data_IF_083087329221
#
_entry.id   IF_083087329221
#
_cell.length_a   1.000
_cell.length_b   1.000
_cell.length_c   1.000
_cell.angle_alpha   90.00
_cell.angle_beta   90.00
_cell.angle_gamma   90.00
#
_symmetry.space_group_name_H-M   'P 1'
#
loop_
_entity.id
_entity.type
_entity.pdbx_description
1 polymer ?
#
# COMPACT_ATOMS: atom_id res chain seq x y z
N UNK A 1 -6.64 4.96 9.25
CA UNK A 1 -5.19 4.84 8.67
C UNK A 1 -4.35 3.76 9.43
N UNK A 2 -3.86 4.15 10.83
CA UNK A 2 -2.72 2.99 11.74
C UNK A 2 -3.57 1.76 11.65
N UNK A 3 -4.81 1.97 11.94
CA UNK A 3 -5.59 0.32 12.66
C UNK A 3 -5.35 -0.73 11.43
N UNK A 4 -5.31 -0.19 9.58
CA UNK A 4 -5.07 -0.72 8.80
C UNK A 4 -3.45 -1.13 8.66
N UNK A 5 -2.79 -0.15 9.16
CA UNK A 5 -1.19 -0.73 8.86
C UNK A 5 -1.19 -1.49 9.86
N UNK A 6 -1.46 -1.47 11.05
CA UNK A 6 -1.20 -2.85 12.49
C UNK A 6 -2.22 -3.78 11.82
N UNK A 7 -2.98 -4.43 10.99
CA UNK A 7 -3.53 -5.27 10.59
C UNK A 7 -2.83 -5.83 9.82
N UNK A 8 -2.09 -5.12 8.81
CA UNK A 8 -1.42 -5.62 7.95
C UNK A 8 0.52 -6.41 7.95
N UNK A 9 0.61 -5.46 9.16
CA UNK A 9 1.95 -5.78 10.17
C UNK A 9 1.65 -7.35 10.67
N UNK A 10 0.46 -7.55 10.81
CA UNK A 10 -0.27 -8.66 11.93
C UNK A 10 0.00 -9.81 10.90
N UNK A 11 -0.52 -9.75 9.54
CA UNK A 11 -0.55 -10.60 8.73
C UNK A 11 -2.34 -10.75 8.61
N UNK A 12 -2.73 -10.12 9.36
CA UNK A 12 -4.56 -10.40 9.35
C UNK A 12 -5.10 -8.62 8.23
N UNK A 13 -4.63 -9.62 6.51
CA UNK A 13 -5.51 -8.65 5.67
C UNK A 13 -6.87 -8.31 5.18
N UNK A 14 -7.24 -9.86 5.70
CA UNK A 14 -8.74 -9.94 5.36
C UNK A 14 -9.72 -8.48 6.51
N UNK A 15 -9.30 -8.50 7.62
CA UNK A 15 -9.73 -7.68 8.37
C UNK A 15 -9.25 -6.13 7.95
N UNK A 16 -7.97 -5.84 7.21
CA UNK A 16 -7.46 -4.78 6.84
C UNK A 16 -8.69 -4.06 6.02
N UNK A 17 -8.91 -4.88 5.01
CA UNK A 17 -9.99 -4.53 3.76
C UNK A 17 -11.07 -4.51 4.12
N UNK A 18 -11.40 -4.56 5.45
CA UNK A 18 -12.98 -4.83 5.63
C UNK A 18 -13.10 -3.23 6.61
N UNK A 19 -12.15 -2.72 6.74
CA UNK A 19 -12.24 -1.65 7.67
C UNK A 19 -12.87 0.04 6.92
N UNK A 20 -13.82 0.38 7.73
CA UNK A 20 -14.86 1.22 7.28
C UNK A 20 -13.87 2.45 5.95
N UNK A 21 -12.74 2.71 7.04
CA UNK A 21 -12.12 3.67 6.31
C UNK A 21 -11.47 3.54 5.10
N UNK A 22 -11.58 2.31 4.30
CA UNK A 22 -10.98 2.14 3.33
C UNK A 22 -12.07 1.88 2.58
N UNK A 23 -13.68 1.97 2.75
CA UNK A 23 -15.00 1.76 1.99
C UNK A 23 -15.81 2.95 2.18
N UNK A 24 -15.33 4.09 2.92
CA UNK A 24 -15.99 4.92 2.60
C UNK A 24 -15.74 5.93 1.57
N UNK A 25 -16.96 6.48 0.82
CA UNK A 25 -16.47 7.08 -0.51
C UNK A 25 -16.11 8.36 -0.51
N UNK A 26 -15.61 8.83 1.02
CA UNK A 26 -14.34 10.27 0.86
C UNK A 26 -12.86 10.02 0.27
N UNK A 27 -13.23 10.97 -1.19
CA UNK A 27 -11.72 10.70 -1.35
C UNK A 27 -10.74 11.97 -0.65
N UNK A 28 -10.60 11.99 0.18
CA UNK A 28 -10.29 13.39 0.99
C UNK A 28 -8.76 12.83 1.35
N UNK A 29 -8.29 11.38 1.27
CA UNK A 29 -7.00 10.72 2.06
C UNK A 29 -6.53 9.82 0.74
N UNK A 30 -5.57 10.32 -0.06
CA UNK A 30 -4.71 9.11 -0.67
C UNK A 30 -3.98 8.59 -0.51
N UNK A 31 -3.88 8.26 0.71
CA UNK A 31 -3.45 7.03 1.49
C UNK A 31 -4.27 5.82 1.70
N UNK A 32 -5.89 5.72 1.04
CA UNK A 32 -6.84 4.85 0.91
C UNK A 32 -6.70 3.72 -0.63
N UNK A 33 -6.48 4.34 -1.82
CA UNK A 33 -5.84 3.44 -2.67
C UNK A 33 -4.84 2.75 -2.64
N UNK A 34 -3.91 3.84 -2.47
CA UNK A 34 -2.40 2.60 -1.62
C UNK A 34 -2.64 1.65 -0.80
N UNK A 35 -3.02 1.55 0.17
CA UNK A 35 -3.52 0.61 1.15
C UNK A 35 -3.86 -0.46 0.43
N UNK A 36 -5.47 -0.28 0.14
CA UNK A 36 -6.02 -1.01 -0.99
C UNK A 36 -4.59 -1.34 -1.67
N UNK A 37 -4.55 -1.40 -2.85
CA UNK A 37 -3.46 -1.47 -3.48
C UNK A 37 -2.32 -2.96 -3.12
N UNK A 38 -1.29 -2.23 -1.80
CA UNK A 38 -1.20 -3.11 -0.78
C UNK A 38 -1.87 -4.55 -0.41
N UNK A 39 -2.86 -4.11 0.13
CA UNK A 39 -3.83 -5.24 0.69
C UNK A 39 -4.28 -6.21 -0.63
N UNK A 40 -4.25 -6.19 -1.49
CA UNK A 40 -4.54 -6.72 -2.81
C UNK A 40 -2.89 -7.51 -3.21
N UNK A 41 -2.51 -6.66 -3.14
CA UNK A 41 -0.94 -7.48 -3.24
C UNK A 41 -1.02 -9.08 -2.82
N UNK A 42 -0.98 -8.69 -1.27
CA UNK A 42 -1.18 -9.28 -0.18
C UNK A 42 -1.68 -10.44 0.09
N UNK A 43 -3.00 -10.31 -0.64
CA UNK A 43 -3.91 -11.17 -1.52
C UNK A 43 -3.71 -12.04 -2.40
N UNK A 44 -2.85 -11.64 -3.25
CA UNK A 44 -2.87 -12.35 -4.16
C UNK A 44 -3.64 -11.69 -5.95
N UNK A 45 -4.65 -10.64 -5.05
CA UNK A 45 -5.36 -10.09 -6.23
C UNK A 45 -4.99 -8.86 -6.85
N UNK A 46 -4.06 -9.61 -7.79
CA UNK A 46 -3.25 -8.75 -8.79
C UNK A 46 -3.94 -7.93 -9.68
N UNK A 47 -5.01 -8.50 -10.58
CA UNK A 47 -5.51 -7.46 -10.66
C UNK A 47 -6.58 -6.16 -10.35
N UNK A 48 -6.86 -6.01 -9.43
CA UNK A 48 -7.57 -4.82 -8.36
C UNK A 48 -6.49 -4.51 -7.63
N UNK A 49 -5.16 -5.23 -7.41
CA UNK A 49 -3.99 -4.28 -6.71
C UNK A 49 -3.87 -3.52 -7.71
N UNK A 50 -3.77 -3.31 -9.09
CA UNK A 50 -3.27 -2.73 -10.67
C UNK A 50 -4.38 -1.60 -10.33
N UNK A 51 -5.81 -1.73 -10.00
CA UNK A 51 -6.80 -0.27 -10.63
C UNK A 51 -6.59 0.20 -9.11
N UNK A 52 -6.05 -0.32 -7.56
CA UNK A 52 -6.18 0.68 -7.02
C UNK A 52 -5.00 1.88 -6.82
N UNK A 53 -4.07 0.73 -7.30
CA UNK A 53 -2.90 1.91 -7.48
C UNK A 53 -2.82 2.39 -8.30
N UNK A 54 -3.61 2.55 -9.53
CA UNK A 54 -3.48 3.37 -11.07
C UNK A 54 -4.45 4.46 -10.38
N UNK A 55 -5.47 4.54 -9.33
CA UNK A 55 -6.33 5.30 -8.46
C UNK A 55 -5.42 6.50 -7.28
N UNK A 56 -4.62 5.67 -7.05
CA UNK A 56 -3.52 5.70 -6.16
C UNK A 56 -2.83 7.19 -7.23
N UNK A 57 -2.56 6.33 -8.17
CA UNK A 57 -1.72 7.54 -8.83
C UNK A 57 -2.17 8.78 -9.51
N UNK A 58 -3.16 8.44 -10.11
CA UNK A 58 -4.04 9.66 -10.11
C UNK A 58 -4.46 10.54 -9.64
N UNK A 59 -4.85 10.39 -7.79
CA UNK A 59 -5.12 11.12 -7.22
C UNK A 59 -3.73 11.99 -6.75
N UNK A 60 -2.69 10.99 -6.29
CA UNK A 60 -1.04 11.43 -6.18
C UNK A 60 -0.38 12.64 -7.02
N UNK A 61 -1.05 12.76 -8.81
CA UNK A 61 -0.87 13.42 -9.38
C UNK A 61 -1.56 14.91 -9.21
N UNK A 62 -2.97 14.70 -8.86
CA UNK A 62 -4.13 15.70 -8.51
C UNK A 62 -3.07 16.71 -7.03
N UNK A 63 -2.86 15.74 -5.94
CA UNK A 63 -2.07 16.78 -4.93
C UNK A 63 0.13 16.86 -5.66
N UNK A 64 -0.43 18.40 -5.24
CA UNK A 64 0.97 19.10 -5.52
C UNK A 64 1.92 19.09 -4.78
N UNK A 65 2.42 17.72 -4.82
CA UNK A 65 3.97 17.39 -3.84
C UNK A 65 4.79 18.66 -3.89
N UNK A 66 5.46 18.84 -3.29
CA UNK A 66 6.67 20.06 -3.37
C UNK A 66 7.55 19.42 -4.16
N UNK A 67 8.69 20.24 -5.15
CA UNK A 67 9.42 19.26 -5.80
C UNK A 67 10.25 18.72 -5.18
N UNK A 68 10.92 18.74 -4.00
CA UNK A 68 11.78 18.09 -2.70
C UNK A 68 11.82 16.52 -2.79
N UNK A 69 10.04 15.97 -2.81
CA UNK A 69 9.77 15.27 -2.66
C UNK A 69 10.24 14.31 -4.16
N UNK A 70 9.39 14.96 -5.13
CA UNK A 70 9.93 14.18 -6.63
C UNK A 70 11.31 13.29 -6.85
N UNK A 71 12.24 14.00 -5.69
CA UNK A 71 13.71 13.35 -5.78
C UNK A 71 14.07 12.17 -5.06
N UNK A 72 12.92 11.82 -4.12
CA UNK A 72 12.99 11.02 -2.81
C UNK A 72 13.22 9.62 -3.85
N UNK A 73 13.55 8.33 -3.17
CA UNK A 73 13.74 7.30 -3.67
C UNK A 73 12.32 6.48 -3.90
N UNK A 74 11.36 7.18 -2.95
CA UNK A 74 10.03 6.86 -3.02
C UNK A 74 9.30 7.15 -3.87
N UNK A 75 9.87 7.44 -4.79
CA UNK A 75 9.29 8.21 -6.29
C UNK A 75 9.44 7.38 -7.37
N UNK A 76 10.63 6.60 -7.05
CA UNK A 76 11.38 5.81 -8.08
C UNK A 76 10.81 4.24 -8.14
N UNK A 77 10.15 3.96 -6.76
CA UNK A 77 9.76 2.71 -6.46
C UNK A 77 8.26 2.60 -7.01
N UNK A 78 7.57 4.41 -6.85
CA UNK A 78 6.42 4.01 -7.27
C UNK A 78 6.35 4.80 -8.55
N UNK A 79 6.99 4.39 -9.33
CA UNK A 79 7.23 4.98 -11.06
C UNK A 79 6.40 3.81 -11.95
N UNK A 80 6.15 2.56 -11.22
CA UNK A 80 5.42 1.26 -12.26
C UNK A 80 4.87 0.42 -11.02
N UNK A 81 3.85 -0.28 -11.45
CA UNK A 81 3.23 -1.12 -10.73
C UNK A 81 4.52 -2.44 -10.49
N UNK A 82 5.07 -2.92 -11.39
CA UNK A 82 6.38 -4.02 -10.94
C UNK A 82 6.87 -3.63 -9.52
N UNK A 83 7.73 -2.35 -9.57
CA UNK A 83 8.72 -1.84 -8.82
C UNK A 83 7.72 -2.03 -7.49
N UNK A 84 6.54 -1.49 -7.30
CA UNK A 84 5.45 -1.59 -6.35
C UNK A 84 5.43 -3.04 -5.48
N UNK A 85 4.93 -3.48 -6.56
CA UNK A 85 4.39 -5.36 -6.22
C UNK A 85 5.56 -5.52 -5.51
N UNK A 86 6.76 -5.50 -6.03
CA UNK A 86 8.35 -6.23 -5.29
C UNK A 86 8.55 -5.96 -3.83
N UNK A 87 8.34 -4.21 -3.90
CA UNK A 87 8.45 -3.98 -2.57
C UNK A 87 7.44 -5.04 -1.46
N UNK A 88 5.99 -4.85 -1.95
CA UNK A 88 4.85 -4.92 -1.11
C UNK A 88 5.15 -6.94 -0.47
N UNK A 89 5.67 -7.37 -1.97
CA UNK A 89 6.50 -9.28 -1.80
C UNK A 89 7.36 -8.98 -0.74
N UNK A 90 8.42 -8.30 -0.89
CA UNK A 90 9.26 -7.93 0.26
C UNK A 90 8.30 -8.38 1.68
N UNK A 91 8.08 -6.85 1.78
CA UNK A 91 7.31 -6.84 3.01
C UNK A 91 6.54 -7.74 3.36
N UNK A 92 5.63 -9.01 2.52
CA UNK A 92 4.86 -9.65 3.23
C UNK A 92 5.88 -10.86 3.83
N UNK A 93 7.09 -11.06 3.01
CA UNK A 93 8.12 -11.65 3.48
C UNK A 93 8.27 -11.74 4.87
N UNK A 94 8.56 -10.31 5.09
CA UNK A 94 8.97 -9.95 6.31
C UNK A 94 7.96 -10.04 7.49
N UNK A 95 6.65 -9.77 6.86
CA UNK A 95 5.31 -10.15 8.26
C UNK A 95 5.46 -11.71 8.34
N UNK A 96 5.40 -12.43 7.60
CA UNK A 96 6.08 -14.24 7.69
C UNK A 96 7.15 -14.75 8.41
N UNK A 97 8.15 -13.59 8.02
CA UNK A 97 9.79 -14.48 8.29
C UNK A 97 9.56 -13.85 10.00
N UNK A 98 9.53 -15.02 10.77
CA UNK A 98 9.27 -15.39 11.92
C UNK A 98 10.41 -14.07 13.07
N UNK A 99 10.31 -13.55 14.19
CA UNK A 99 11.90 -13.13 14.32
C UNK A 99 12.75 -13.59 14.60
N UNK A 100 14.03 -13.28 14.14
CA UNK A 100 15.14 -13.93 14.64
C UNK A 100 15.42 -13.81 16.19
N UNK A 101 14.74 -14.88 16.89
CA UNK A 101 15.02 -14.76 18.26
C UNK A 101 16.41 -13.80 18.81
N UNK A 102 16.57 -12.91 19.09
CA UNK A 102 17.17 -12.04 19.45
C UNK A 102 17.60 -13.04 21.04
N UNK A 103 18.71 -13.72 21.01
CA UNK A 103 19.12 -14.11 22.51
C UNK A 103 19.06 -12.88 23.41
#
# INVERSE_FOLDING_TARGET
MLLVELYIYKGEFAKAEELPCLNNNDNSDVRRPLFKAIIKVLLNETPEAIKEWEEFRKLRSDYLLPPDVKDSQFYTLLADFDSFERVVKVLREDIFKKPRAKF
#
